data_IF_976601804380
#
_entry.id   IF_976601804380
#
_cell.length_a   1.000
_cell.length_b   1.000
_cell.length_c   1.000
_cell.angle_alpha   90.00
_cell.angle_beta   90.00
_cell.angle_gamma   90.00
#
_symmetry.space_group_name_H-M   'P 1'
#
loop_
_entity.id
_entity.type
_entity.pdbx_description
1 polymer ?
#
# COMPACT_ATOMS: atom_id res chain seq x y z
N UNK A 1 -29.14 9.17 5.95
CA UNK A 1 -29.89 8.31 4.86
C UNK A 1 -29.59 8.06 3.61
N UNK A 2 -28.65 7.02 3.07
CA UNK A 2 -28.44 6.59 1.81
C UNK A 2 -29.46 7.07 1.02
N UNK A 3 -29.23 7.93 -0.19
CA UNK A 3 -30.14 8.47 -1.27
C UNK A 3 -29.62 7.74 -2.28
N UNK A 4 -30.00 6.24 -2.75
CA UNK A 4 -29.57 5.47 -3.90
C UNK A 4 -29.50 6.81 -5.14
N UNK A 5 -28.77 7.24 -6.09
CA UNK A 5 -29.36 7.78 -7.26
C UNK A 5 -29.40 6.84 -7.98
N UNK A 6 -30.35 7.02 -9.18
CA UNK A 6 -30.45 6.42 -10.40
C UNK A 6 -29.45 5.93 -10.84
N UNK A 7 -28.31 6.87 -10.72
CA UNK A 7 -27.00 6.55 -11.55
C UNK A 7 -26.14 5.46 -10.79
N UNK A 8 -26.22 5.03 -10.05
CA UNK A 8 -25.66 4.25 -9.10
C UNK A 8 -26.66 2.75 -8.68
N UNK A 9 -27.72 2.81 -9.31
CA UNK A 9 -28.62 1.53 -8.78
C UNK A 9 -28.35 0.67 -10.20
N UNK A 10 -28.26 -0.32 -9.75
CA UNK A 10 -28.25 -1.61 -10.69
C UNK A 10 -29.35 -1.49 -11.65
N UNK A 11 -29.39 -1.71 -12.94
CA UNK A 11 -30.80 -1.67 -13.94
C UNK A 11 -30.80 -3.26 -14.56
N UNK A 12 -31.90 -3.50 -15.02
CA UNK A 12 -32.21 -4.66 -15.95
C UNK A 12 -31.58 -4.95 -16.83
N UNK A 13 -30.66 -3.57 -17.39
CA UNK A 13 -29.76 -3.78 -18.26
C UNK A 13 -28.10 -4.18 -17.87
N UNK A 14 -27.99 -3.79 -17.03
CA UNK A 14 -26.44 -4.16 -16.39
C UNK A 14 -27.08 -5.84 -15.91
N UNK A 15 -28.17 -6.41 -15.07
CA UNK A 15 -28.49 -7.39 -15.04
C UNK A 15 -28.13 -8.70 -16.18
N UNK A 16 -28.60 -8.20 -17.46
CA UNK A 16 -28.99 -9.12 -18.78
C UNK A 16 -27.62 -9.10 -19.04
N UNK A 17 -26.76 -8.32 -18.54
CA UNK A 17 -25.16 -8.03 -19.54
C UNK A 17 -24.43 -9.03 -18.72
N UNK A 18 -24.74 -9.58 -17.67
CA UNK A 18 -24.48 -10.82 -16.40
C UNK A 18 -24.91 -12.15 -17.29
N UNK A 19 -25.90 -12.34 -17.64
CA UNK A 19 -26.20 -13.86 -17.96
C UNK A 19 -25.72 -14.00 -19.36
N UNK A 20 -25.52 -15.45 -18.91
CA UNK A 20 -25.25 -16.58 -20.38
C UNK A 20 -26.56 -16.70 -21.19
N UNK A 21 -26.67 -17.58 -22.26
CA UNK A 21 -27.64 -17.68 -23.29
C UNK A 21 -28.64 -18.49 -22.70
N UNK A 22 -28.16 -19.46 -21.57
CA UNK A 22 -29.22 -19.78 -20.93
C UNK A 22 -29.97 -19.97 -19.91
N UNK A 23 -29.72 -18.39 -19.47
CA UNK A 23 -29.95 -17.96 -18.54
C UNK A 23 -29.64 -17.73 -17.24
N UNK A 24 -28.66 -18.19 -16.83
CA UNK A 24 -27.42 -18.61 -15.52
C UNK A 24 -26.57 -17.30 -15.98
N UNK A 25 -26.26 -17.28 -14.46
CA UNK A 25 -24.75 -15.64 -14.47
C UNK A 25 -24.00 -16.25 -14.85
N UNK A 26 -23.44 -15.24 -15.83
CA UNK A 26 -22.07 -15.20 -16.18
C UNK A 26 -21.05 -15.16 -15.26
N UNK A 27 -19.99 -16.07 -15.35
CA UNK A 27 -18.60 -15.55 -15.14
C UNK A 27 -18.47 -14.50 -15.13
N UNK A 28 -18.18 -13.31 -14.63
CA UNK A 28 -17.52 -12.10 -14.72
C UNK A 28 -15.67 -12.52 -14.65
N UNK A 29 -15.25 -12.09 -15.80
CA UNK A 29 -13.48 -11.73 -15.95
C UNK A 29 -13.43 -10.67 -15.25
N UNK A 30 -12.83 -10.65 -13.92
CA UNK A 30 -12.33 -9.49 -13.56
C UNK A 30 -10.80 -8.68 -14.37
N UNK A 31 -11.12 -8.06 -14.88
CA UNK A 31 -10.25 -7.10 -16.01
C UNK A 31 -9.85 -5.98 -14.81
N UNK A 32 -10.08 -5.83 -14.11
CA UNK A 32 -9.96 -4.42 -13.69
C UNK A 32 -8.94 -4.90 -11.64
N UNK A 33 -8.80 -5.93 -11.80
CA UNK A 33 -7.98 -6.23 -10.80
C UNK A 33 -6.74 -6.43 -10.68
N UNK A 34 -6.04 -5.54 -9.53
CA UNK A 34 -4.72 -4.85 -9.43
C UNK A 34 -3.78 -6.02 -8.36
N UNK A 35 -2.37 -5.74 -8.36
CA UNK A 35 -1.57 -6.57 -7.80
C UNK A 35 -1.13 -5.28 -6.56
N UNK A 36 -1.33 -5.36 -5.48
CA UNK A 36 -1.21 -4.60 -4.10
C UNK A 36 -0.88 -5.35 -3.23
N UNK A 37 0.54 -6.12 -3.61
CA UNK A 37 1.21 -6.98 -2.18
C UNK A 37 1.34 -6.32 -1.43
N UNK A 38 1.43 -5.02 -0.94
CA UNK A 38 1.87 -4.16 0.26
C UNK A 38 0.93 -4.91 1.37
N UNK A 39 -0.47 -4.72 1.44
CA UNK A 39 -1.53 -5.51 2.04
C UNK A 39 -0.92 -6.65 2.27
N UNK A 40 -0.83 -7.51 1.71
CA UNK A 40 -0.46 -8.95 2.05
C UNK A 40 0.82 -8.97 3.38
N UNK A 41 1.90 -7.83 2.79
CA UNK A 41 2.87 -7.82 3.65
C UNK A 41 2.90 -7.59 4.87
N UNK A 42 2.13 -6.61 5.18
CA UNK A 42 2.39 -5.53 6.55
C UNK A 42 1.39 -6.22 7.82
N UNK A 43 2.18 -6.32 8.60
CA UNK A 43 2.18 -6.61 9.76
C UNK A 43 0.62 -5.65 10.69
N UNK A 44 -0.39 -6.57 10.78
CA UNK A 44 -1.18 -5.67 11.60
C UNK A 44 -1.75 -6.05 13.26
N UNK A 45 -1.06 -4.75 13.57
CA UNK A 45 -1.59 -5.01 15.42
C UNK A 45 -2.89 -4.21 15.45
N UNK A 46 -3.40 -4.02 16.92
CA UNK A 46 -4.38 -3.76 17.71
C UNK A 46 -3.91 -2.08 18.18
N UNK A 47 -4.73 -1.47 18.11
CA UNK A 47 -4.09 0.39 18.37
C UNK A 47 -4.20 0.05 19.70
N UNK A 48 -3.39 1.43 20.38
CA UNK A 48 -3.71 1.39 22.09
C UNK A 48 -4.81 2.56 22.07
N UNK A 49 -5.05 3.00 21.35
CA UNK A 49 -6.42 4.33 21.38
C UNK A 49 -7.36 3.65 20.41
N UNK A 50 -8.97 4.28 20.06
CA UNK A 50 -9.87 3.96 19.62
C UNK A 50 -9.84 4.87 18.30
N UNK A 51 -9.38 5.63 18.43
CA UNK A 51 -8.54 6.41 17.18
C UNK A 51 -7.58 5.81 16.66
N UNK A 52 -6.64 5.29 16.93
CA UNK A 52 -5.44 4.54 16.31
C UNK A 52 -4.09 3.90 17.39
N UNK A 53 -2.83 4.62 17.06
CA UNK A 53 -1.94 4.06 17.88
C UNK A 53 -1.12 5.39 18.45
N UNK A 54 -0.28 5.32 19.67
CA UNK A 54 0.69 6.18 19.94
C UNK A 54 1.58 5.79 20.76
N UNK A 55 2.74 5.83 20.06
CA UNK A 55 3.93 5.06 20.56
C UNK A 55 5.01 6.45 21.27
N UNK A 56 5.97 6.16 22.17
CA UNK A 56 6.47 6.92 22.54
C UNK A 56 8.03 6.51 21.76
N UNK A 57 9.01 7.41 21.28
CA UNK A 57 10.25 7.00 20.54
C UNK A 57 11.53 8.09 21.10
N UNK A 58 12.50 7.47 21.29
CA UNK A 58 13.78 7.99 21.90
C UNK A 58 14.13 9.12 20.86
N UNK A 59 14.08 10.77 21.20
CA UNK A 59 14.62 11.54 20.94
C UNK A 59 16.40 11.89 21.05
N UNK A 60 16.51 11.78 21.73
CA UNK A 60 18.18 11.91 22.32
C UNK A 60 18.98 10.31 23.34
N UNK A 61 20.50 10.42 23.27
CA UNK A 61 20.81 9.39 24.20
C UNK A 61 21.43 10.71 24.74
N UNK A 62 22.09 10.06 26.24
CA UNK A 62 22.71 10.79 27.32
C UNK A 62 24.12 10.67 26.99
N UNK A 63 24.90 12.00 27.14
CA UNK A 63 26.43 12.14 26.69
C UNK A 63 27.60 11.59 28.06
N UNK A 64 27.68 10.37 27.84
CA UNK A 64 28.91 10.27 28.98
C UNK A 64 30.25 11.04 28.48
N UNK A 65 31.02 11.07 29.84
CA UNK A 65 31.63 12.37 29.56
C UNK A 65 33.20 11.58 30.37
N UNK A 66 34.03 11.64 30.24
CA UNK A 66 35.19 11.34 30.62
C UNK A 66 35.61 11.73 31.41
N UNK A 67 35.87 11.59 32.72
CA UNK A 67 36.77 12.20 33.64
C UNK A 67 38.28 11.91 34.34
N UNK A 68 38.34 12.61 34.61
CA UNK A 68 39.75 12.47 35.68
C UNK A 68 39.73 12.17 36.79
N UNK A 69 40.22 11.61 37.90
CA UNK A 69 40.95 11.67 39.10
C UNK A 69 40.00 12.45 40.31
N UNK A 70 38.98 12.89 40.89
CA UNK A 70 38.50 14.03 41.56
C UNK A 70 38.41 15.07 40.59
N UNK A 71 37.41 14.91 39.80
CA UNK A 71 36.31 16.10 39.04
C UNK A 71 35.10 15.33 38.76
N UNK A 72 33.85 15.90 39.06
CA UNK A 72 33.12 15.89 38.95
C UNK A 72 32.76 15.09 37.36
N UNK A 73 31.24 15.13 37.69
CA UNK A 73 31.18 14.43 36.19
C UNK A 73 29.22 15.25 35.71
N UNK A 74 28.85 16.28 34.43
CA UNK A 74 27.82 16.35 35.06
C UNK A 74 26.18 15.40 34.45
N UNK A 75 25.71 15.63 35.23
CA UNK A 75 24.62 14.66 34.77
C UNK A 75 23.93 14.85 33.47
N UNK A 76 23.71 14.02 32.48
CA UNK A 76 22.50 13.76 30.96
C UNK A 76 21.39 13.02 31.36
N UNK A 77 20.63 13.41 30.66
CA UNK A 77 19.43 12.64 30.30
C UNK A 77 19.21 12.26 29.07
N UNK A 78 18.02 11.49 28.64
CA UNK A 78 17.40 11.08 27.53
C UNK A 78 16.36 11.88 26.78
N UNK A 79 15.65 12.09 25.98
CA UNK A 79 14.67 12.68 25.72
C UNK A 79 13.70 11.75 25.09
N UNK A 80 12.35 11.53 25.52
CA UNK A 80 11.65 10.87 24.44
C UNK A 80 10.51 11.95 23.99
N UNK A 81 10.13 11.70 22.91
CA UNK A 81 8.69 12.60 21.77
C UNK A 81 7.72 11.34 21.80
N UNK A 82 6.39 11.87 21.86
CA UNK A 82 5.10 10.79 21.34
C UNK A 82 4.67 11.04 20.20
N UNK A 83 4.19 10.00 19.89
CA UNK A 83 3.72 10.17 18.05
C UNK A 83 2.55 9.57 17.98
N UNK A 84 1.90 9.98 17.59
CA UNK A 84 0.54 9.55 17.54
C UNK A 84 -0.13 9.11 15.98
N UNK A 85 0.08 8.22 15.87
CA UNK A 85 -0.87 7.47 14.31
C UNK A 85 -2.34 7.74 14.54
N UNK A 86 -2.76 8.24 13.70
CA UNK A 86 -4.57 7.81 13.32
C UNK A 86 -5.03 6.87 12.21
N UNK A 87 -6.02 5.91 12.64
CA UNK A 87 -6.55 5.03 11.73
C UNK A 87 -7.56 6.21 10.77
N UNK A 88 -7.37 5.50 9.43
CA UNK A 88 -8.82 6.09 8.64
C UNK A 88 -10.03 5.05 8.79
N UNK A 89 -10.72 5.12 8.00
CA UNK A 89 -12.25 4.96 7.93
C UNK A 89 -13.02 4.48 6.58
N UNK A 90 -12.87 3.99 5.87
CA UNK A 90 -13.34 3.00 4.35
C UNK A 90 -14.50 2.53 4.27
N UNK A 91 -14.97 3.15 4.20
CA UNK A 91 -17.08 2.44 4.29
C UNK A 91 -17.68 2.22 2.61
N UNK A 92 -18.07 0.74 2.59
CA UNK A 92 -19.24 1.19 0.76
C UNK A 92 -20.19 0.21 0.99
N UNK A 93 -21.24 0.45 -0.21
CA UNK A 93 -22.65 0.26 0.99
C UNK A 93 -22.81 -0.95 -0.70
N UNK A 94 -23.32 -1.87 -0.80
CA UNK A 94 -24.08 -2.39 -2.10
C UNK A 94 -25.31 -2.53 -1.96
N UNK A 95 -25.83 -2.14 -2.60
CA UNK A 95 -27.63 -2.24 -2.33
C UNK A 95 -27.83 -2.64 -3.72
N UNK A 96 -28.74 -3.62 -3.42
CA UNK A 96 -29.24 -4.46 -4.82
C UNK A 96 -30.88 -4.66 -4.45
N UNK A 97 -31.38 -4.33 -5.73
CA UNK A 97 -32.73 -4.60 -5.80
C UNK A 97 -33.52 -5.37 -5.59
N UNK A 98 -34.21 -5.83 -4.71
CA UNK A 98 -34.60 -7.23 -4.56
C UNK A 98 -35.31 -7.79 -5.72
N UNK A 99 -36.03 -7.26 -6.28
CA UNK A 99 -37.03 -7.50 -7.92
C UNK A 99 -36.46 -8.16 -8.53
N UNK A 100 -35.05 -7.55 -8.59
CA UNK A 100 -33.83 -7.53 -10.06
C UNK A 100 -33.42 -9.25 -9.51
N UNK A 101 -32.76 -9.40 -7.83
CA UNK A 101 -31.52 -9.88 -7.65
C UNK A 101 -32.69 -11.63 -7.97
N UNK A 102 -34.24 -11.30 -7.59
CA UNK A 102 -34.87 -12.51 -7.25
C UNK A 102 -34.89 -13.09 -8.75
N UNK A 103 -34.63 -12.66 -9.65
CA UNK A 103 -34.67 -12.69 -11.07
C UNK A 103 -34.02 -14.28 -11.57
N UNK A 104 -34.81 -14.83 -12.36
CA UNK A 104 -34.18 -16.43 -12.80
C UNK A 104 -33.84 -17.37 -11.34
N UNK A 105 -33.89 -16.99 -10.23
CA UNK A 105 -33.67 -17.60 -8.48
C UNK A 105 -32.05 -17.51 -8.60
N UNK A 106 -31.36 -16.85 -9.05
CA UNK A 106 -30.05 -16.57 -9.20
C UNK A 106 -29.49 -15.47 -7.82
N UNK A 107 -30.23 -15.03 -7.49
CA UNK A 107 -29.99 -14.31 -6.06
C UNK A 107 -28.84 -14.11 -5.50
N UNK A 108 -28.22 -15.40 -5.17
CA UNK A 108 -27.32 -15.25 -4.35
C UNK A 108 -25.92 -14.92 -4.92
N UNK A 109 -25.65 -15.98 -6.25
CA UNK A 109 -24.88 -16.17 -7.26
C UNK A 109 -24.10 -14.77 -7.54
N UNK A 110 -25.32 -14.07 -8.40
CA UNK A 110 -25.26 -12.27 -8.78
C UNK A 110 -25.25 -11.77 -7.79
N UNK A 111 -25.22 -11.44 -6.16
CA UNK A 111 -24.48 -10.24 -5.25
C UNK A 111 -23.15 -10.72 -5.33
N UNK A 112 -23.00 -12.56 -5.11
CA UNK A 112 -21.70 -12.61 -5.10
C UNK A 112 -20.35 -12.08 -5.99
N UNK A 113 -21.08 -12.00 -6.78
CA UNK A 113 -20.18 -11.53 -8.32
C UNK A 113 -20.09 -10.11 -8.28
N UNK A 114 -21.22 -8.84 -7.89
CA UNK A 114 -21.16 -8.14 -7.71
C UNK A 114 -20.25 -7.35 -6.36
N UNK A 115 -20.23 -8.35 -5.21
CA UNK A 115 -19.51 -7.90 -3.99
C UNK A 115 -18.41 -8.46 -4.27
N UNK A 116 -17.78 -8.88 -5.16
CA UNK A 116 -16.60 -8.75 -5.56
C UNK A 116 -15.61 -7.84 -6.18
N UNK A 117 -16.54 -6.88 -7.38
CA UNK A 117 -16.13 -5.23 -7.41
C UNK A 117 -16.14 -4.20 -6.27
N UNK A 118 -16.45 -4.38 -5.25
CA UNK A 118 -16.64 -3.29 -4.29
C UNK A 118 -15.26 -4.14 -3.01
N UNK A 119 -14.86 -5.25 -3.01
CA UNK A 119 -13.65 -5.79 -2.30
C UNK A 119 -12.76 -5.43 -3.31
N UNK A 120 -12.36 -5.51 -4.64
CA UNK A 120 -11.38 -5.14 -5.08
C UNK A 120 -10.78 -3.39 -5.21
N UNK A 121 -12.32 -2.71 -5.61
CA UNK A 121 -12.22 -1.37 -5.48
C UNK A 121 -11.65 -0.75 -4.09
N UNK A 122 -12.24 -1.01 -3.01
CA UNK A 122 -11.67 -1.00 -1.46
C UNK A 122 -10.41 -1.34 -1.17
N UNK A 123 -9.90 -2.29 -1.91
CA UNK A 123 -8.28 -3.04 -1.69
C UNK A 123 -7.68 -2.06 -2.30
N UNK A 124 -7.89 -1.54 -3.50
CA UNK A 124 -7.12 -0.46 -4.38
C UNK A 124 -7.15 0.68 -3.47
N UNK A 125 -8.19 1.26 -3.19
CA UNK A 125 -8.78 2.72 -2.67
C UNK A 125 -7.50 2.48 -1.43
N UNK A 126 -7.48 1.39 -0.28
CA UNK A 126 -6.68 1.33 0.61
C UNK A 126 -5.22 1.22 0.55
N UNK A 127 -4.85 0.62 -0.70
CA UNK A 127 -3.70 0.56 -1.13
C UNK A 127 -2.79 2.00 -1.49
N UNK A 128 -4.02 2.77 -2.10
CA UNK A 128 -3.70 3.90 -2.65
C UNK A 128 -3.79 5.13 -1.60
N UNK A 129 -4.52 4.33 -0.48
CA UNK A 129 -4.28 5.74 0.66
C UNK A 129 -3.07 5.67 1.84
N UNK A 130 -2.77 4.18 1.71
CA UNK A 130 -1.14 3.96 2.68
C UNK A 130 -0.07 4.13 1.37
N UNK A 131 -0.26 4.61 0.67
CA UNK A 131 0.91 5.71 -0.21
C UNK A 131 0.91 6.76 -0.04
N UNK A 132 0.04 7.51 -0.15
CA UNK A 132 -0.01 9.01 -0.61
C UNK A 132 -1.43 9.80 0.67
N UNK A 133 -1.88 9.20 0.83
CA UNK A 133 -3.13 10.20 1.98
C UNK A 133 -2.51 10.81 3.00
N UNK A 134 -2.43 11.85 2.87
CA UNK A 134 -2.33 13.01 4.18
C UNK A 134 -3.03 13.33 5.15
N UNK A 135 -3.22 13.14 6.33
CA UNK A 135 -4.30 12.92 7.54
C UNK A 135 -4.22 14.44 8.12
N UNK A 136 -3.38 15.33 7.66
CA UNK A 136 -3.71 16.85 7.71
C UNK A 136 -4.44 17.48 6.48
N UNK A 137 -4.80 17.52 5.71
CA UNK A 137 -5.92 17.47 4.52
C UNK A 137 -6.80 16.85 4.92
N UNK A 138 -6.64 15.59 5.34
CA UNK A 138 -7.64 14.44 5.11
C UNK A 138 -8.22 13.93 6.05
N UNK A 139 -8.33 14.51 7.20
CA UNK A 139 -8.84 13.55 8.68
C UNK A 139 -9.27 12.30 8.99
N UNK A 140 -10.45 11.98 8.16
CA UNK A 140 -10.74 10.73 7.60
C UNK A 140 -10.38 9.55 7.17
N UNK A 141 -8.71 10.12 6.32
CA UNK A 141 -7.79 9.16 6.17
C UNK A 141 -6.13 8.79 7.04
N UNK A 142 -5.79 8.09 7.06
CA UNK A 142 -4.72 7.44 7.70
C UNK A 142 -3.44 8.45 7.03
N UNK A 143 -2.35 8.57 7.88
CA UNK A 143 -1.11 9.27 7.62
C UNK A 143 -0.28 7.84 6.41
N UNK A 144 -0.38 8.34 5.50
CA UNK A 144 0.13 7.55 4.54
C UNK A 144 2.05 7.45 4.34
N UNK A 145 2.78 6.81 3.24
CA UNK A 145 4.16 7.10 3.51
C UNK A 145 4.94 8.54 2.23
N UNK A 146 4.03 8.49 1.47
CA UNK A 146 4.67 10.06 0.67
C UNK A 146 4.46 11.37 1.43
N UNK A 147 3.72 11.69 2.42
CA UNK A 147 3.52 12.47 3.15
C UNK A 147 4.94 12.99 3.85
N UNK A 148 5.41 11.58 4.81
CA UNK A 148 5.98 11.65 5.64
C UNK A 148 7.54 11.80 5.33
N UNK A 149 7.51 11.17 3.89
CA UNK A 149 9.06 11.04 2.81
C UNK A 149 8.69 12.05 1.80
N UNK A 150 8.83 13.72 1.94
CA UNK A 150 8.36 14.28 0.87
C UNK A 150 9.32 15.63 0.25
N UNK A 151 10.54 15.07 1.50
CA UNK A 151 11.73 15.82 1.26
C UNK A 151 12.90 15.26 0.75
N UNK A 152 13.85 16.22 -0.01
CA UNK A 152 15.05 15.70 -0.06
C UNK A 152 16.28 16.36 0.82
N UNK A 153 15.67 17.19 1.14
CA UNK A 153 16.14 18.40 1.93
C UNK A 153 16.68 17.50 3.37
N UNK A 154 17.85 17.75 4.09
CA UNK A 154 17.75 16.98 5.36
C UNK A 154 17.72 18.18 6.05
N UNK A 155 18.07 19.37 5.65
CA UNK A 155 17.91 20.33 7.00
C UNK A 155 16.26 20.65 7.12
N UNK A 156 15.10 19.81 6.41
CA UNK A 156 14.05 20.33 6.55
C UNK A 156 13.49 19.37 7.30
N UNK A 157 13.76 17.94 6.94
CA UNK A 157 13.02 16.50 7.96
C UNK A 157 14.35 15.42 8.41
N UNK A 158 14.60 15.03 9.27
CA UNK A 158 15.32 13.96 9.45
C UNK A 158 15.20 12.36 8.86
N UNK A 159 13.97 12.32 8.34
CA UNK A 159 12.99 11.45 7.20
C UNK A 159 13.85 11.52 5.56
N UNK A 160 13.64 13.09 5.52
CA UNK A 160 15.17 13.37 4.50
C UNK A 160 16.37 12.44 3.85
N UNK A 161 16.71 12.10 5.30
CA UNK A 161 17.77 11.19 5.37
C UNK A 161 17.46 9.84 4.27
N UNK A 162 16.06 9.11 4.72
CA UNK A 162 16.36 8.37 3.64
C UNK A 162 15.24 8.25 2.80
N UNK A 163 15.28 9.66 2.16
CA UNK A 163 15.05 9.53 0.79
C UNK A 163 16.12 10.07 -0.15
N UNK A 164 16.42 9.27 -1.50
CA UNK A 164 17.16 8.93 -2.52
C UNK A 164 16.63 9.54 -3.51
N UNK A 165 17.31 10.35 -4.03
CA UNK A 165 17.45 10.96 -5.70
C UNK A 165 17.23 10.15 -6.81
N UNK A 166 16.30 9.91 -7.68
CA UNK A 166 16.54 9.25 -8.97
C UNK A 166 16.92 10.12 -10.05
N UNK A 167 17.11 11.28 -9.49
CA UNK A 167 17.49 11.75 -10.40
C UNK A 167 16.80 12.49 -12.08
N UNK A 168 15.28 12.53 -11.49
CA UNK A 168 14.20 13.28 -12.48
C UNK A 168 14.04 14.22 -11.78
N UNK A 169 14.00 15.23 -12.68
CA UNK A 169 13.77 17.01 -12.33
C UNK A 169 12.81 17.13 -13.14
N UNK A 170 12.19 17.06 -14.36
CA UNK A 170 11.45 18.09 -15.09
C UNK A 170 10.39 17.37 -15.73
N UNK A 171 9.89 15.97 -15.47
CA UNK A 171 8.34 15.38 -15.79
C UNK A 171 7.61 15.09 -15.01
N UNK A 172 6.11 15.27 -15.49
CA UNK A 172 5.42 14.92 -14.39
C UNK A 172 5.16 13.31 -14.65
N UNK A 173 5.86 12.29 -15.35
CA UNK A 173 5.96 11.05 -15.34
C UNK A 173 7.30 10.46 -13.95
N UNK A 174 6.75 11.16 -13.01
CA UNK A 174 7.88 10.30 -12.04
C UNK A 174 6.86 9.46 -11.46
N UNK A 175 7.83 8.42 -10.62
CA UNK A 175 7.34 7.45 -9.69
C UNK A 175 8.48 7.21 -8.81
N UNK A 176 7.97 6.44 -7.54
CA UNK A 176 9.36 6.31 -6.57
C UNK A 176 9.10 4.68 -6.50
N UNK A 177 10.27 4.46 -6.00
CA UNK A 177 10.24 2.92 -5.37
C UNK A 177 10.38 2.71 -3.23
N UNK A 178 9.56 1.87 -3.34
CA UNK A 178 9.76 1.73 -1.57
C UNK A 178 10.16 0.61 -1.10
N UNK A 179 11.48 0.79 -0.39
CA UNK A 179 11.73 -0.17 0.56
C UNK A 179 11.32 -0.22 1.97
N UNK A 180 10.58 -0.81 2.71
CA UNK A 180 9.89 -0.88 3.97
C UNK A 180 10.34 -2.14 4.60
N UNK A 181 11.02 -2.30 6.00
CA UNK A 181 10.88 -3.23 6.80
C UNK A 181 10.39 -3.29 7.57
N UNK A 182 8.73 -4.43 7.31
CA UNK A 182 7.75 -4.58 8.43
C UNK A 182 8.35 -4.86 9.82
N UNK A 183 7.50 -4.44 10.83
CA UNK A 183 8.00 -4.96 12.46
C UNK A 183 7.38 -4.26 13.49
N UNK A 184 7.00 -5.05 14.25
CA UNK A 184 6.12 -4.40 15.60
C UNK A 184 7.09 -3.16 16.34
N UNK A 185 8.14 -3.25 16.26
CA UNK A 185 8.92 -1.81 16.90
C UNK A 185 9.34 -0.83 15.41
N UNK A 186 8.56 -1.27 14.11
CA UNK A 186 9.61 -0.58 12.90
C UNK A 186 8.50 0.49 12.35
N UNK A 187 7.83 -0.76 11.20
CA UNK A 187 6.82 -0.33 10.61
C UNK A 187 5.40 -1.39 10.63
N UNK A 188 4.10 -0.76 10.58
CA UNK A 188 3.22 -1.66 11.08
C UNK A 188 1.53 -0.93 10.73
N UNK A 189 1.00 -2.35 10.05
CA UNK A 189 -0.61 -1.66 10.08
C UNK A 189 -0.86 -1.72 11.31
N UNK A 190 -2.08 -0.66 11.67
CA UNK A 190 -2.43 -0.65 12.95
C UNK A 190 -4.21 -0.22 12.53
N UNK A 191 -5.16 -1.63 13.51
CA UNK A 191 -6.67 -0.95 13.50
C UNK A 191 -7.09 -0.24 15.04
N UNK A 192 -8.38 0.55 14.76
CA UNK A 192 -8.89 0.88 16.28
C UNK A 192 -8.65 -0.38 17.36
N UNK A 193 -8.47 0.26 18.72
CA UNK A 193 -8.71 -0.51 19.92
C UNK A 193 -10.27 -0.60 19.96
N UNK A 194 -10.53 -2.52 19.82
CA UNK A 194 -11.84 -3.08 20.27
C UNK A 194 -12.41 -2.94 18.58
N UNK A 195 -11.66 -3.01 17.56
CA UNK A 195 -12.05 -3.39 16.45
C UNK A 195 -11.80 -4.83 16.08
N UNK A 196 -11.64 -5.45 14.46
CA UNK A 196 -11.39 -6.62 13.89
C UNK A 196 -11.21 -5.72 13.01
N UNK A 197 -9.76 -6.71 12.94
CA UNK A 197 -8.73 -6.54 11.87
C UNK A 197 -9.03 -6.93 10.00
N UNK A 198 -8.64 -6.08 9.47
CA UNK A 198 -9.22 -6.40 7.77
C UNK A 198 -10.40 -6.07 7.82
N UNK A 199 -10.83 -6.45 6.55
CA UNK A 199 -12.32 -5.51 5.72
C UNK A 199 -13.55 -6.65 6.00
N UNK A 200 -14.39 -6.29 6.90
CA UNK A 200 -15.55 -6.76 7.38
C UNK A 200 -16.67 -6.15 6.39
N UNK A 201 -17.34 -7.71 6.65
CA UNK A 201 -18.50 -7.15 5.39
C UNK A 201 -19.61 -7.79 6.18
N UNK A 202 -20.61 -7.40 6.01
CA UNK A 202 -22.31 -7.01 6.71
C UNK A 202 -22.92 -7.72 6.53
N UNK A 203 -23.77 -8.66 5.83
CA UNK A 203 -24.94 -8.93 5.25
C UNK A 203 -26.05 -8.41 6.10
N UNK A 204 -26.84 -7.08 5.60
CA UNK A 204 -28.06 -6.81 6.66
C UNK A 204 -29.08 -7.82 5.80
N UNK A 205 -29.31 -8.37 4.82
CA UNK A 205 -30.38 -8.79 4.24
C UNK A 205 -30.98 -8.37 3.57
N UNK A 206 -32.43 -8.16 3.56
CA UNK A 206 -33.66 -7.53 3.02
C UNK A 206 -34.29 -6.26 3.87
N UNK A 207 -33.86 -5.18 3.21
CA UNK A 207 -34.20 -4.05 3.84
C UNK A 207 -34.60 -2.42 2.98
N UNK A 208 -35.26 -1.89 3.85
CA UNK A 208 -35.79 -0.51 2.97
C UNK A 208 -34.66 -0.02 2.20
N UNK A 209 -34.65 0.50 0.77
CA UNK A 209 -33.48 1.60 0.13
C UNK A 209 -34.72 2.16 0.09
N UNK A 210 -33.82 3.57 -0.57
CA UNK A 210 -34.80 5.28 -0.80
C UNK A 210 -34.28 5.36 -2.31
N UNK A 211 -35.09 5.51 -3.23
CA UNK A 211 -34.79 5.90 -4.64
C UNK A 211 -34.36 7.76 -4.65
N UNK A 212 -34.01 8.05 -6.12
CA UNK A 212 -33.66 9.36 -5.84
C UNK A 212 -35.16 10.69 -5.33
N UNK A 213 -36.47 9.89 -5.30
CA UNK A 213 -37.41 10.64 -5.07
C UNK A 213 -37.85 10.36 -3.46
N UNK A 214 -37.43 10.01 -2.87
CA UNK A 214 -37.20 9.26 -0.98
C UNK A 214 -38.26 8.26 -1.28
N UNK A 215 -38.64 7.50 -2.33
CA UNK A 215 -39.04 6.68 -2.46
C UNK A 215 -39.01 5.36 -1.98
N UNK A 216 -39.96 4.85 -1.23
CA UNK A 216 -39.41 3.10 -0.30
C UNK A 216 -39.24 1.94 -1.09
N UNK A 217 -38.09 1.51 -1.62
CA UNK A 217 -37.99 0.43 -2.21
C UNK A 217 -37.63 -0.95 -1.53
N UNK A 218 -37.71 -2.27 -1.39
CA UNK A 218 -37.18 -3.74 -1.12
C UNK A 218 -35.64 -3.72 -2.15
N UNK A 219 -34.66 -3.99 -1.02
CA UNK A 219 -33.50 -3.87 -1.59
C UNK A 219 -32.81 -5.05 -0.60
N UNK A 220 -31.38 -6.26 -0.97
CA UNK A 220 -30.71 -6.85 -0.07
C UNK A 220 -29.14 -5.63 -0.38
N UNK A 221 -28.91 -5.40 1.12
CA UNK A 221 -27.99 -4.48 1.61
C UNK A 221 -26.91 -5.55 2.15
N UNK A 222 -25.23 -5.32 1.31
CA UNK A 222 -24.20 -5.36 2.36
C UNK A 222 -23.77 -4.31 2.34
N UNK A 223 -23.09 -4.27 3.72
CA UNK A 223 -22.40 -3.24 4.32
C UNK A 223 -21.06 -3.72 4.25
N UNK A 224 -19.91 -2.83 3.63
CA UNK A 224 -18.18 -3.08 4.09
C UNK A 224 -17.63 -2.16 4.58
N UNK A 225 -16.83 -2.42 6.08
CA UNK A 225 -16.32 -1.63 6.84
C UNK A 225 -14.46 -1.86 6.50
N UNK A 226 -13.98 -0.97 6.44
CA UNK A 226 -12.46 -1.16 6.66
C UNK A 226 -11.89 0.02 7.47
N UNK A 227 -10.98 -0.25 8.83
CA UNK A 227 -10.65 0.85 9.52
C UNK A 227 -9.00 0.01 9.39
N UNK A 228 -8.37 1.32 9.22
CA UNK A 228 -6.84 0.75 8.90
C UNK A 228 -6.40 2.13 9.00
N UNK A 229 -4.89 1.98 9.18
CA UNK A 229 -3.75 3.19 9.19
C UNK A 229 -2.51 2.50 9.09
N UNK A 230 -1.51 3.16 9.43
CA UNK A 230 0.00 2.79 9.38
C UNK A 230 0.36 3.51 11.07
N UNK A 231 1.46 3.47 11.24
CA UNK A 231 2.10 3.27 12.50
C UNK A 231 3.47 3.16 11.62
N UNK A 232 4.25 4.28 12.12
CA UNK A 232 5.88 4.35 11.82
C UNK A 232 6.49 4.66 13.32
N UNK A 233 6.97 4.04 13.71
CA UNK A 233 7.51 3.82 14.92
C UNK A 233 9.04 4.30 14.97
N UNK A 234 9.81 3.34 14.11
CA UNK A 234 11.24 3.68 13.74
C UNK A 234 11.26 4.25 11.90
N UNK A 235 11.35 5.63 11.33
CA UNK A 235 11.21 5.97 9.95
C UNK A 235 12.40 5.37 9.31
N UNK A 236 13.84 4.79 10.09
CA UNK A 236 14.97 4.52 9.01
C UNK A 236 14.54 3.07 8.66
N UNK A 237 13.44 2.64 9.15
CA UNK A 237 13.40 1.15 7.91
C UNK A 237 12.38 1.63 7.13
N UNK A 238 12.17 2.41 6.11
CA UNK A 238 11.11 3.04 4.84
C UNK A 238 12.43 4.24 4.72
N UNK A 239 12.82 3.46 3.69
CA UNK A 239 13.36 4.25 2.46
C UNK A 239 12.49 4.59 0.97
N UNK A 240 12.59 5.95 0.82
CA UNK A 240 11.90 6.31 -0.61
C UNK A 240 13.08 6.48 -1.42
N UNK A 241 13.09 5.66 -2.75
CA UNK A 241 13.79 6.32 -4.40
C UNK A 241 12.68 7.14 -4.70
N UNK A 242 12.55 8.21 -4.75
CA UNK A 242 11.50 9.62 -5.51
C UNK A 242 12.25 9.99 -6.49
N UNK A 243 11.47 10.48 -7.35
CA UNK A 243 12.21 10.97 -8.84
C UNK A 243 12.54 9.81 -10.03
N UNK A 244 11.84 8.41 -9.63
CA UNK A 244 12.37 7.87 -10.85
C UNK A 244 11.35 8.20 -12.55
N UNK A 245 12.22 9.00 -13.14
CA UNK A 245 11.48 9.17 -14.57
C UNK A 245 10.83 8.15 -15.12
N UNK A 246 10.02 7.89 -15.78
CA UNK A 246 9.69 6.69 -16.24
C UNK A 246 9.58 7.17 -17.70
N UNK A 247 9.40 7.99 -18.21
CA UNK A 247 9.46 9.44 -19.57
C UNK A 247 10.83 8.71 -20.63
N UNK A 248 10.84 8.87 -21.88
CA UNK A 248 11.45 8.67 -22.96
C UNK A 248 12.77 9.99 -22.71
N UNK A 249 12.51 11.14 -21.74
CA UNK A 249 13.08 12.11 -21.93
C UNK A 249 15.18 11.84 -21.47
N UNK A 250 15.77 12.57 -21.20
CA UNK A 250 17.32 13.12 -20.87
C UNK A 250 16.97 12.33 -19.38
N UNK A 251 17.67 10.99 -19.19
CA UNK A 251 17.59 10.57 -17.84
C UNK A 251 16.33 9.65 -17.30
N UNK A 252 15.19 10.16 -18.22
CA UNK A 252 14.35 9.06 -18.11
C UNK A 252 14.43 7.48 -17.77
N UNK A 253 13.99 6.65 -17.66
CA UNK A 253 14.41 5.34 -17.78
C UNK A 253 13.69 4.66 -19.52
N UNK A 254 13.48 4.99 -20.29
CA UNK A 254 12.90 4.85 -21.36
C UNK A 254 14.23 5.55 -22.51
N UNK A 255 15.27 6.29 -21.89
CA UNK A 255 16.42 7.21 -22.74
C UNK A 255 17.43 6.55 -23.04
N UNK A 256 18.57 6.84 -23.68
CA UNK A 256 20.03 6.26 -24.18
C UNK A 256 20.36 6.39 -22.97
N UNK A 257 20.48 7.05 -21.74
CA UNK A 257 20.92 6.96 -20.69
C UNK A 257 20.48 7.31 -19.43
N UNK A 258 19.47 6.19 -19.28
CA UNK A 258 18.90 5.81 -17.99
C UNK A 258 19.45 5.81 -16.33
N UNK A 259 18.61 6.76 -15.34
CA UNK A 259 19.27 5.73 -13.92
C UNK A 259 19.85 4.64 -13.65
N UNK A 260 20.59 4.50 -13.08
CA UNK A 260 20.68 3.08 -12.50
C UNK A 260 20.21 2.64 -11.38
N UNK A 261 19.47 1.87 -11.67
CA UNK A 261 17.66 1.77 -10.41
C UNK A 261 18.30 0.66 -9.74
N UNK A 262 19.81 -0.12 -9.94
CA UNK A 262 20.24 -1.28 -9.40
C UNK A 262 21.37 -0.52 -7.98
N UNK A 263 22.20 0.78 -8.95
CA UNK A 263 22.83 1.24 -7.67
C UNK A 263 21.45 2.41 -6.68
N UNK A 264 20.84 2.66 -7.05
CA UNK A 264 19.61 3.46 -6.35
C UNK A 264 18.97 2.37 -4.97
N UNK A 265 18.88 1.23 -5.52
CA UNK A 265 18.10 0.24 -4.47
C UNK A 265 19.14 -0.12 -3.39
N UNK A 266 20.80 -0.01 -3.56
CA UNK A 266 21.85 -0.80 -3.15
C UNK A 266 22.10 0.41 -2.20
N UNK A 267 22.05 1.96 -2.79
CA UNK A 267 21.91 2.67 -1.86
C UNK A 267 21.29 3.00 -0.51
N UNK A 268 19.59 2.41 -1.02
CA UNK A 268 18.42 2.64 -0.43
C UNK A 268 18.62 1.17 0.92
N UNK A 269 19.52 0.16 0.23
CA UNK A 269 19.59 -0.97 1.10
C UNK A 269 20.42 -0.38 2.27
N UNK A 270 21.65 0.31 2.05
CA UNK A 270 22.74 0.60 2.73
C UNK A 270 22.27 1.66 3.62
N UNK A 271 21.25 2.50 3.78
CA UNK A 271 20.31 3.69 4.52
C UNK A 271 19.61 2.77 5.81
N UNK A 272 19.07 1.85 5.83
CA UNK A 272 18.34 0.44 6.58
C UNK A 272 19.61 0.22 7.80
N UNK A 273 19.26 0.62 9.04
CA UNK A 273 20.06 0.17 9.90
C UNK A 273 21.02 -1.60 10.26
N UNK A 274 19.38 -1.88 10.38
CA UNK A 274 19.68 -3.42 10.46
C UNK A 274 18.46 -4.40 9.49
N UNK A 275 18.97 -5.09 8.75
CA UNK A 275 17.96 -5.91 7.16
C UNK A 275 17.24 -7.02 8.11
N UNK A 276 18.29 -7.96 9.33
CA UNK A 276 17.75 -9.08 10.12
C UNK A 276 16.80 -8.51 11.36
N UNK A 277 16.35 -7.25 11.52
CA UNK A 277 15.58 -6.80 12.79
C UNK A 277 14.33 -6.46 12.04
N UNK A 278 13.98 -6.81 10.62
CA UNK A 278 12.60 -6.85 10.29
C UNK A 278 12.80 -7.60 8.80
N UNK A 279 11.07 -7.31 8.32
CA UNK A 279 10.94 -8.08 7.13
C UNK A 279 10.55 -7.14 6.19
N UNK A 280 12.28 -6.91 5.03
CA UNK A 280 11.82 -5.98 4.36
C UNK A 280 11.68 -6.35 3.04
N UNK A 281 10.81 -5.29 2.07
CA UNK A 281 10.26 -5.63 1.16
C UNK A 281 10.01 -4.22 0.27
N UNK A 282 10.74 -4.86 -0.90
CA UNK A 282 10.65 -3.54 -2.18
C UNK A 282 9.62 -3.30 -3.10
N UNK A 283 8.94 -2.27 -2.26
CA UNK A 283 7.79 -2.21 -3.64
C UNK A 283 8.05 -1.19 -4.77
N UNK A 284 7.05 -1.92 -5.96
CA UNK A 284 7.23 -0.70 -7.13
C UNK A 284 6.03 -0.98 -8.32
N UNK A 285 5.68 -0.03 -9.30
CA UNK A 285 5.55 -0.77 -10.03
C UNK A 285 5.93 -1.50 -11.00
N UNK A 286 4.80 -1.93 -12.34
CA UNK A 286 5.02 -2.95 -13.32
C UNK A 286 5.75 -2.04 -14.10
N UNK A 287 5.94 -0.75 -14.71
CA UNK A 287 6.84 -0.18 -15.30
C UNK A 287 8.39 -0.34 -14.75
N UNK A 288 8.31 0.65 -13.16
CA UNK A 288 9.85 0.38 -12.50
C UNK A 288 10.14 -0.83 -12.65
N UNK A 289 9.59 -1.95 -12.48
CA UNK A 289 10.34 -3.63 -11.96
C UNK A 289 10.61 -4.11 -13.00
N UNK A 290 9.93 -3.66 -14.12
CA UNK A 290 10.26 -4.11 -15.85
C UNK A 290 11.57 -3.29 -16.28
N UNK A 291 11.81 -1.87 -15.98
CA UNK A 291 13.37 -1.75 -16.22
C UNK A 291 14.59 -1.91 -15.01
N UNK A 292 14.14 -1.94 -14.01
CA UNK A 292 14.96 -2.54 -13.23
C UNK A 292 15.73 -4.14 -13.41
N UNK A 293 14.63 -4.95 -13.52
CA UNK A 293 15.02 -6.06 -13.93
C UNK A 293 16.02 -6.92 -15.62
N UNK A 294 15.74 -5.36 -16.32
CA UNK A 294 16.30 -5.36 -17.31
C UNK A 294 17.96 -4.97 -17.55
N UNK A 295 17.81 -3.52 -16.13
CA UNK A 295 19.37 -3.20 -15.65
C UNK A 295 19.86 -4.55 -14.86
N UNK A 296 19.46 -5.05 -14.34
CA UNK A 296 20.21 -6.23 -13.80
C UNK A 296 20.18 -7.13 -14.43
N UNK A 297 19.81 -7.20 -15.41
CA UNK A 297 20.13 -8.41 -16.51
C UNK A 297 21.53 -8.38 -17.24
N UNK A 298 21.77 -6.88 -17.61
CA UNK A 298 22.38 -6.22 -18.76
C UNK A 298 23.87 -6.42 -17.66
N UNK A 299 23.70 -5.67 -16.36
CA UNK A 299 25.09 -6.26 -15.41
C UNK A 299 25.60 -7.69 -15.49
N UNK A 300 24.43 -8.55 -15.59
CA UNK A 300 25.24 -9.69 -15.49
C UNK A 300 25.53 -10.71 -16.65
N UNK A 301 25.20 -9.59 -17.93
CA UNK A 301 26.02 -10.04 -19.22
C UNK A 301 27.31 -9.51 -19.86
N UNK A 302 27.87 -8.27 -18.73
CA UNK A 302 28.83 -7.89 -18.99
C UNK A 302 30.44 -8.51 -18.14
N UNK A 303 29.75 -8.51 -17.10
CA UNK A 303 30.55 -9.75 -16.37
C UNK A 303 30.25 -10.88 -16.17
N UNK A 304 31.08 -11.47 -16.86
CA UNK A 304 31.43 -13.40 -16.82
C UNK A 304 31.39 -14.13 -15.86
N UNK A 305 31.32 -13.13 -14.41
CA UNK A 305 31.71 -13.84 -12.86
C UNK A 305 31.04 -13.43 -12.49
N UNK A 306 29.64 -12.68 -12.39
CA UNK A 306 28.56 -12.67 -11.61
C UNK A 306 27.62 -14.15 -11.65
N UNK A 307 27.64 -14.92 -11.01
CA UNK A 307 26.79 -15.57 -10.39
C UNK A 307 25.89 -15.35 -10.20
N UNK A 308 24.89 -14.69 -10.89
CA UNK A 308 23.54 -14.14 -10.73
C UNK A 308 22.45 -15.45 -9.94
N UNK A 309 22.61 -15.59 -8.57
CA UNK A 309 22.02 -17.01 -8.03
C UNK A 309 20.25 -16.18 -8.25
N UNK A 310 19.65 -16.09 -9.11
CA UNK A 310 18.30 -16.16 -9.25
C UNK A 310 17.98 -17.21 -8.64
N UNK A 311 18.17 -16.95 -7.03
CA UNK A 311 16.40 -17.94 -5.94
C UNK A 311 15.44 -17.52 -6.90
N UNK A 312 14.73 -18.55 -7.72
CA UNK A 312 13.65 -18.96 -8.17
C UNK A 312 12.90 -19.94 -7.05
N UNK A 313 12.28 -19.26 -5.88
CA UNK A 313 12.23 -20.02 -5.23
C UNK A 313 10.55 -20.57 -6.08
N UNK A 314 10.49 -21.25 -6.18
CA UNK A 314 9.59 -22.49 -6.52
C UNK A 314 8.97 -22.75 -5.45
N UNK A 315 8.45 -22.12 -4.55
CA UNK A 315 7.69 -23.33 -3.92
C UNK A 315 5.78 -23.47 -4.56
N UNK A 316 6.14 -24.65 -4.62
CA UNK A 316 4.47 -25.30 -5.26
C UNK A 316 3.52 -25.24 -3.86
N UNK A 317 2.65 -24.53 -4.07
CA UNK A 317 1.68 -24.52 -3.18
C UNK A 317 0.84 -25.78 -3.68
N UNK A 318 0.88 -26.83 -2.69
CA UNK A 318 0.46 -28.18 -3.23
C UNK A 318 -0.87 -28.21 -3.67
N UNK A 319 -1.65 -27.39 -3.53
CA UNK A 319 -3.50 -27.26 -3.24
C UNK A 319 -3.84 -26.64 -4.57
N UNK A 320 -3.40 -26.31 -4.94
CA UNK A 320 -3.95 -26.01 -6.72
C UNK A 320 -2.99 -25.44 -7.69
N UNK A 321 -1.35 -25.83 -8.07
CA UNK A 321 -0.91 -26.16 -9.09
C UNK A 321 -0.33 -24.52 -9.80
N UNK A 322 -0.29 -23.52 -8.56
CA UNK A 322 -0.20 -22.10 -8.67
C UNK A 322 1.16 -22.21 -8.85
N UNK A 323 2.09 -21.60 -9.43
CA UNK A 323 3.35 -21.19 -9.13
C UNK A 323 3.80 -19.90 -8.90
N UNK A 324 3.51 -19.86 -7.53
CA UNK A 324 4.05 -18.04 -7.14
C UNK A 324 5.32 -17.99 -7.05
N UNK A 325 5.87 -17.08 -8.55
CA UNK A 325 7.53 -16.63 -8.62
C UNK A 325 7.76 -15.83 -7.58
N UNK A 326 8.41 -15.78 -6.80
CA UNK A 326 8.55 -14.68 -5.97
C UNK A 326 10.23 -14.14 -7.00
N UNK A 327 10.47 -13.04 -7.01
CA UNK A 327 11.50 -12.75 -7.17
C UNK A 327 12.07 -11.48 -6.31
N UNK A 328 13.29 -12.47 -5.48
CA UNK A 328 14.39 -11.17 -4.51
C UNK A 328 15.28 -10.53 -5.22
N UNK A 329 16.23 -9.79 -4.54
CA UNK A 329 17.26 -8.95 -4.74
C UNK A 329 17.88 -8.80 -3.54
N UNK A 330 19.04 -9.22 -3.06
CA UNK A 330 19.86 -9.47 -2.12
C UNK A 330 19.24 -9.92 -0.99
N UNK A 331 18.30 -10.86 -1.35
CA UNK A 331 16.77 -12.01 -0.21
C UNK A 331 16.14 -10.71 0.05
N UNK A 332 15.95 -9.50 -0.10
CA UNK A 332 14.66 -8.95 -0.07
C UNK A 332 13.23 -9.23 -1.37
N UNK A 333 12.51 -9.69 -1.43
CA UNK A 333 11.47 -9.93 -2.33
C UNK A 333 10.74 -8.53 -3.01
N UNK A 334 11.19 -8.99 -3.97
CA UNK A 334 10.11 -7.63 -4.85
C UNK A 334 8.88 -7.65 -5.60
N UNK A 335 8.43 -7.01 -4.69
CA UNK A 335 6.55 -6.21 -4.78
C UNK A 335 6.28 -5.85 -5.64
N UNK A 336 5.01 -6.18 -6.04
CA UNK A 336 4.17 -5.10 -7.29
C UNK A 336 2.88 -4.34 -6.45
N UNK A 337 3.47 -3.40 -6.89
CA UNK A 337 2.14 -2.12 -6.05
C UNK A 337 1.54 -1.49 -7.37
N UNK A 338 0.48 -2.04 -7.85
CA UNK A 338 -0.10 -1.20 -9.19
C UNK A 338 -0.56 0.19 -8.32
N UNK A 339 -0.66 0.72 -7.67
CA UNK A 339 -1.05 1.91 -7.03
C UNK A 339 -0.01 3.31 -6.90
N UNK A 340 1.25 2.51 -7.31
CA UNK A 340 2.38 3.42 -7.15
C UNK A 340 2.73 4.60 -8.32
N UNK A 341 2.18 5.25 -8.56
CA UNK A 341 1.41 6.22 -9.37
C UNK A 341 2.61 6.62 -10.54
N UNK A 342 2.78 6.57 -11.94
CA UNK A 342 3.99 6.92 -12.57
C UNK A 342 3.56 8.54 -12.92
N UNK A 343 2.56 9.66 -12.57
CA UNK A 343 2.98 10.54 -12.64
C UNK A 343 2.90 11.46 -11.47
N UNK A 344 3.65 10.88 -10.35
CA UNK A 344 4.19 11.77 -8.99
C UNK A 344 4.73 12.94 -9.29
N UNK A 345 4.39 13.83 -8.27
CA UNK A 345 5.27 15.30 -8.25
C UNK A 345 6.70 15.11 -8.25
N UNK A 346 7.84 16.23 -8.62
CA UNK A 346 8.83 15.79 -8.46
C UNK A 346 9.13 16.19 -6.72
N UNK A 347 10.14 16.04 -5.86
CA UNK A 347 10.00 15.91 -4.90
C UNK A 347 11.47 17.06 -4.88
N UNK A 348 11.47 17.73 -3.84
CA UNK A 348 12.70 18.45 -3.83
C UNK A 348 13.29 18.90 -2.28
#
# INVERSE_FOLDING_TARGET
MATANITTAYTLADFAKNLNPDGSIADVAELLSQRNEILEDMLWIEGNLPTGHRDSVRTSLPTPTWRRLNQGVDPSKTTEAQVTDTCGMSEAIAIVDKALADLNGNSARWRMSQNKGFLEGMAQDMAAQLLYSNSALAPEKPMGFTPRFASLSTGTSQTANNVVSGAGSTSSQQSSIWLVGWGDDKVRGIFPKGSKAGLQDTDEGEDWAFDANNKRYKAYITHYVWKAGLSVKDWRYIVRIANVDTSANAGGLRSSTPPDLVDLVDQAIAKIPNLGACRPALYMNRTVKRHFNKQRNRGAQASSTVNLTTIRDTSTDDQRGVIKRFENYDGIPLRIVDQILNTESVVS
#
